data_IF_750753862233
#
_entry.id   IF_750753862233
#
_cell.length_a   1.000
_cell.length_b   1.000
_cell.length_c   1.000
_cell.angle_alpha   90.00
_cell.angle_beta   90.00
_cell.angle_gamma   90.00
#
_symmetry.space_group_name_H-M   'P 1'
#
loop_
_entity.id
_entity.type
_entity.pdbx_description
1 polymer ?
2 non-polymer ?
3 non-polymer ?
4 water ?
#
# COMPACT_ATOMS: atom_id res chain seq x y z
N UNK A 1 22.05 5.66 9.11
CA UNK A 1 22.12 6.08 7.68
C UNK A 1 20.72 6.41 7.18
N UNK A 2 20.54 6.61 5.86
CA UNK A 2 19.23 6.99 5.36
C UNK A 2 18.25 5.83 5.60
N UNK A 3 17.08 5.95 5.01
CA UNK A 3 16.13 4.83 4.95
C UNK A 3 16.31 4.29 3.55
N UNK A 4 16.16 2.99 3.38
CA UNK A 4 16.25 2.35 2.07
C UNK A 4 14.86 2.18 1.47
N UNK A 5 14.75 2.48 0.18
CA UNK A 5 13.47 2.48 -0.56
C UNK A 5 13.65 1.80 -1.91
N UNK A 6 12.60 1.15 -2.38
CA UNK A 6 12.54 0.56 -3.74
C UNK A 6 11.33 1.11 -4.46
N UNK A 7 11.50 1.47 -5.71
CA UNK A 7 10.40 1.79 -6.62
C UNK A 7 9.69 0.53 -7.09
N UNK A 8 8.38 0.56 -7.07
CA UNK A 8 7.60 -0.63 -7.43
C UNK A 8 6.17 -0.26 -7.79
N UNK A 9 5.52 -1.16 -8.47
CA UNK A 9 4.09 -1.17 -8.68
C UNK A 9 3.49 -2.38 -7.95
N UNK A 10 2.20 -2.32 -7.67
CA UNK A 10 1.47 -3.45 -7.08
C UNK A 10 0.31 -3.79 -8.01
N UNK A 11 -0.01 -5.08 -8.12
CA UNK A 11 -1.27 -5.54 -8.74
C UNK A 11 -1.94 -6.55 -7.81
N UNK A 12 -3.27 -6.53 -7.75
CA UNK A 12 -4.04 -7.47 -6.91
C UNK A 12 -4.00 -8.86 -7.60
N UNK A 13 -4.47 -9.86 -6.90
CA UNK A 13 -4.25 -11.25 -7.37
C UNK A 13 -5.19 -11.52 -8.54
N UNK A 14 -6.12 -10.63 -8.82
CA UNK A 14 -6.94 -10.73 -10.05
C UNK A 14 -6.30 -9.92 -11.14
N UNK A 15 -5.09 -9.39 -10.93
CA UNK A 15 -4.21 -8.67 -11.84
C UNK A 15 -4.79 -7.30 -12.19
N UNK A 16 -5.48 -6.69 -11.24
CA UNK A 16 -5.90 -5.28 -11.37
C UNK A 16 -4.75 -4.37 -10.91
N UNK A 17 -4.46 -3.35 -11.69
CA UNK A 17 -3.49 -2.28 -11.47
C UNK A 17 -4.14 -1.18 -10.61
N UNK A 18 -3.30 -0.41 -9.94
CA UNK A 18 -3.72 0.70 -9.05
C UNK A 18 -3.42 2.05 -9.70
N UNK A 19 -4.41 2.92 -9.69
CA UNK A 19 -4.32 4.28 -10.30
C UNK A 19 -4.87 5.29 -9.28
N UNK A 20 -4.56 6.58 -9.48
CA UNK A 20 -5.14 7.70 -8.69
C UNK A 20 -6.64 7.82 -8.99
N UNK A 21 -7.43 8.10 -7.95
CA UNK A 21 -8.90 8.34 -8.01
C UNK A 21 -9.08 9.69 -7.30
N UNK A 22 -8.69 10.77 -7.95
CA UNK A 22 -8.67 12.07 -7.25
C UNK A 22 -7.46 12.12 -6.34
N UNK A 23 -7.29 13.20 -5.54
CA UNK A 23 -6.00 13.44 -4.89
C UNK A 23 -5.61 12.54 -3.71
N UNK A 24 -6.58 11.95 -3.04
CA UNK A 24 -6.35 11.17 -1.79
C UNK A 24 -7.05 9.78 -1.80
N UNK A 25 -7.17 9.27 -3.00
CA UNK A 25 -7.70 7.88 -3.13
C UNK A 25 -7.03 7.19 -4.29
N UNK A 26 -6.87 5.87 -4.16
CA UNK A 26 -6.46 4.97 -5.26
C UNK A 26 -7.67 4.12 -5.65
N UNK A 27 -7.70 3.70 -6.90
CA UNK A 27 -8.69 2.71 -7.37
C UNK A 27 -7.95 1.61 -8.13
N UNK A 28 -8.62 0.48 -8.32
CA UNK A 28 -8.07 -0.72 -8.96
C UNK A 28 -8.89 -1.04 -10.21
N UNK A 29 -8.17 -1.20 -11.27
CA UNK A 29 -8.83 -1.60 -12.52
C UNK A 29 -7.88 -2.41 -13.38
N UNK A 30 -8.53 -3.19 -14.24
CA UNK A 30 -7.84 -3.98 -15.27
C UNK A 30 -7.22 -3.03 -16.30
N UNK A 31 -5.92 -3.07 -16.49
CA UNK A 31 -5.13 -2.17 -17.36
C UNK A 31 -4.19 -3.02 -18.17
N UNK A 32 -3.98 -2.64 -19.45
CA UNK A 32 -2.95 -3.25 -20.28
C UNK A 32 -2.68 -2.25 -21.40
N UNK A 33 -1.47 -2.29 -21.92
CA UNK A 33 -1.06 -1.44 -23.06
C UNK A 33 -0.72 -0.03 -22.62
N UNK A 34 -1.07 0.95 -23.45
CA UNK A 34 -0.58 2.35 -23.27
C UNK A 34 -1.06 2.84 -21.90
N UNK A 35 -2.28 2.49 -21.51
CA UNK A 35 -2.93 3.00 -20.27
C UNK A 35 -2.12 2.56 -19.03
N UNK A 36 -1.13 1.66 -19.17
CA UNK A 36 -0.35 1.18 -18.00
C UNK A 36 0.52 2.30 -17.43
N UNK A 37 0.82 3.34 -18.21
CA UNK A 37 1.51 4.56 -17.70
C UNK A 37 0.69 5.20 -16.57
N UNK A 38 -0.61 4.95 -16.48
CA UNK A 38 -1.51 5.57 -15.49
C UNK A 38 -1.28 4.97 -14.08
N UNK A 39 -0.51 3.88 -13.96
CA UNK A 39 -0.31 3.20 -12.64
C UNK A 39 0.60 4.02 -11.71
N UNK A 40 0.31 3.98 -10.40
CA UNK A 40 1.15 4.65 -9.36
C UNK A 40 2.42 3.81 -9.16
N UNK A 41 3.57 4.47 -9.05
CA UNK A 41 4.85 3.84 -8.61
C UNK A 41 5.03 4.14 -7.12
N UNK A 42 5.05 3.09 -6.31
CA UNK A 42 5.30 3.20 -4.86
C UNK A 42 6.80 3.34 -4.64
N UNK A 43 7.17 4.26 -3.75
CA UNK A 43 8.47 4.15 -3.09
C UNK A 43 8.21 3.37 -1.82
N UNK A 44 8.60 2.10 -1.80
CA UNK A 44 8.39 1.23 -0.62
C UNK A 44 9.60 1.39 0.25
N UNK A 45 9.43 1.99 1.43
CA UNK A 45 10.52 2.20 2.42
C UNK A 45 10.53 1.03 3.41
N UNK A 46 11.72 0.61 3.84
CA UNK A 46 11.89 -0.49 4.79
C UNK A 46 12.16 0.15 6.14
N UNK A 47 11.19 0.09 7.01
CA UNK A 47 11.09 0.97 8.19
C UNK A 47 11.29 0.20 9.48
N UNK A 48 11.41 0.94 10.57
CA UNK A 48 11.49 0.34 11.92
C UNK A 48 10.19 -0.38 12.27
N UNK A 49 10.32 -1.54 12.87
CA UNK A 49 9.18 -2.28 13.40
C UNK A 49 9.53 -3.73 13.67
N UNK A 50 8.63 -4.44 14.34
CA UNK A 50 8.71 -5.92 14.54
C UNK A 50 8.82 -6.63 13.18
N UNK A 51 9.79 -7.55 13.03
CA UNK A 51 10.11 -8.16 11.73
C UNK A 51 10.35 -9.66 11.92
N UNK A 52 9.99 -10.47 10.92
CA UNK A 52 10.35 -11.91 10.87
C UNK A 52 10.67 -12.26 9.42
N UNK A 53 10.96 -13.53 9.12
CA UNK A 53 11.49 -13.87 7.78
C UNK A 53 10.52 -13.41 6.72
N UNK A 54 9.23 -13.57 6.99
CA UNK A 54 8.18 -13.40 5.95
C UNK A 54 7.26 -12.21 6.27
N UNK A 55 7.56 -11.45 7.33
CA UNK A 55 6.77 -10.27 7.80
C UNK A 55 7.70 -9.06 7.96
N UNK A 56 7.62 -8.10 7.03
CA UNK A 56 8.64 -7.01 6.88
C UNK A 56 7.92 -5.67 6.95
N UNK A 57 8.22 -4.78 7.91
CA UNK A 57 7.50 -3.52 8.03
C UNK A 57 7.95 -2.56 6.95
N UNK A 58 6.96 -1.98 6.24
CA UNK A 58 7.24 -1.03 5.12
C UNK A 58 6.34 0.18 5.29
N UNK A 59 6.72 1.25 4.63
CA UNK A 59 5.80 2.36 4.34
C UNK A 59 5.63 2.39 2.84
N UNK A 60 4.40 2.66 2.41
CA UNK A 60 4.04 2.79 0.98
C UNK A 60 3.84 4.28 0.69
N UNK A 61 4.96 5.00 0.56
CA UNK A 61 4.98 6.34 -0.05
C UNK A 61 4.79 6.23 -1.55
N UNK A 62 4.28 7.29 -2.18
CA UNK A 62 4.26 7.43 -3.66
C UNK A 62 5.63 7.99 -4.09
N UNK A 63 6.26 7.37 -5.08
CA UNK A 63 7.60 7.80 -5.55
C UNK A 63 7.52 9.25 -6.04
N UNK A 64 8.46 10.10 -5.61
CA UNK A 64 8.65 11.51 -6.04
C UNK A 64 7.60 12.44 -5.41
N UNK A 65 6.62 11.93 -4.65
CA UNK A 65 5.51 12.75 -4.08
C UNK A 65 5.47 12.56 -2.57
N UNK A 66 5.21 13.64 -1.82
CA UNK A 66 5.13 13.61 -0.33
C UNK A 66 3.73 13.15 0.07
N UNK A 67 3.38 11.92 -0.31
CA UNK A 67 2.11 11.24 0.03
C UNK A 67 2.42 9.83 0.54
N UNK A 68 1.67 9.38 1.53
CA UNK A 68 1.84 8.02 2.08
C UNK A 68 0.47 7.43 2.27
N UNK A 69 0.36 6.14 2.01
CA UNK A 69 -0.79 5.38 2.55
C UNK A 69 -0.73 5.36 4.06
N UNK A 70 -1.91 5.47 4.67
CA UNK A 70 -2.07 5.78 6.12
C UNK A 70 -3.34 5.10 6.66
N UNK A 71 -3.25 4.46 7.83
CA UNK A 71 -4.41 3.77 8.45
C UNK A 71 -4.83 4.61 9.66
N UNK A 72 -6.05 5.11 9.61
CA UNK A 72 -6.58 5.95 10.71
C UNK A 72 -8.01 5.51 10.95
N UNK A 73 -8.54 5.86 12.13
CA UNK A 73 -9.97 5.73 12.36
C UNK A 73 -10.68 6.88 11.66
N UNK A 74 -11.72 6.58 10.91
CA UNK A 74 -12.59 7.61 10.32
C UNK A 74 -14.04 7.24 10.60
N UNK A 75 -14.79 8.14 11.23
CA UNK A 75 -16.18 7.84 11.68
C UNK A 75 -16.10 6.46 12.36
N UNK A 76 -15.12 6.30 13.24
CA UNK A 76 -14.94 5.14 14.16
C UNK A 76 -14.56 3.85 13.43
N UNK A 77 -14.09 3.90 12.19
CA UNK A 77 -13.71 2.65 11.49
C UNK A 77 -12.26 2.81 11.02
N UNK A 78 -11.45 1.73 11.06
CA UNK A 78 -10.11 1.71 10.45
C UNK A 78 -10.29 1.92 8.95
N UNK A 79 -9.64 2.94 8.40
CA UNK A 79 -9.72 3.25 6.96
C UNK A 79 -8.31 3.48 6.43
N UNK A 80 -8.24 3.37 5.12
CA UNK A 80 -7.01 3.66 4.33
C UNK A 80 -7.17 5.07 3.79
N UNK A 81 -6.18 5.91 4.00
CA UNK A 81 -6.16 7.25 3.40
C UNK A 81 -4.80 7.51 2.76
N UNK A 82 -4.74 8.48 1.87
CA UNK A 82 -3.47 9.04 1.38
C UNK A 82 -3.26 10.26 2.22
N UNK A 83 -2.15 10.37 2.89
CA UNK A 83 -1.87 11.46 3.83
C UNK A 83 -0.64 12.23 3.34
N UNK A 84 -0.74 13.57 3.35
CA UNK A 84 0.36 14.52 3.02
C UNK A 84 1.33 14.62 4.20
N UNK A 85 2.63 14.74 3.92
CA UNK A 85 3.63 14.93 4.96
C UNK A 85 4.57 16.07 4.55
N UNK A 86 5.36 16.51 5.51
CA UNK A 86 6.40 17.54 5.22
C UNK A 86 7.49 16.92 4.37
N UNK A 87 7.72 17.34 3.13
CA UNK A 87 8.66 16.64 2.26
C UNK A 87 10.10 16.76 2.74
N UNK A 88 10.35 17.65 3.70
CA UNK A 88 11.71 17.79 4.28
C UNK A 88 12.04 16.62 5.23
N UNK A 89 11.04 15.92 5.76
CA UNK A 89 11.23 15.02 6.91
C UNK A 89 10.98 13.55 6.52
N UNK A 90 10.59 13.32 5.27
CA UNK A 90 10.15 11.98 4.78
C UNK A 90 10.91 11.64 3.51
N UNK A 91 11.18 10.36 3.22
CA UNK A 91 10.86 9.28 4.13
C UNK A 91 11.84 9.29 5.30
N UNK A 92 11.51 8.52 6.31
CA UNK A 92 12.43 8.32 7.44
C UNK A 92 12.36 6.88 7.89
N UNK A 93 13.39 6.44 8.59
CA UNK A 93 13.41 5.04 9.08
C UNK A 93 12.32 4.81 10.14
N UNK A 94 12.13 5.72 11.09
CA UNK A 94 11.11 5.61 12.17
C UNK A 94 9.80 6.27 11.72
N UNK A 95 9.10 5.63 10.80
CA UNK A 95 7.79 6.16 10.34
C UNK A 95 6.79 5.94 11.45
N UNK A 96 5.86 6.88 11.64
CA UNK A 96 4.72 6.79 12.58
C UNK A 96 3.88 5.56 12.26
N UNK A 97 3.25 4.96 13.25
CA UNK A 97 2.63 3.62 13.14
C UNK A 97 1.52 3.61 12.10
N UNK A 98 0.79 4.71 11.92
CA UNK A 98 -0.33 4.77 10.96
C UNK A 98 0.21 4.54 9.55
N UNK A 99 1.50 4.77 9.28
CA UNK A 99 2.09 4.63 7.92
C UNK A 99 2.63 3.23 7.70
N UNK A 100 2.69 2.38 8.75
CA UNK A 100 3.45 1.11 8.64
C UNK A 100 2.48 -0.02 8.27
N UNK A 101 2.93 -0.79 7.29
CA UNK A 101 2.29 -2.06 6.87
C UNK A 101 3.30 -3.17 7.08
N UNK A 102 2.77 -4.28 7.55
CA UNK A 102 3.53 -5.52 7.57
C UNK A 102 3.34 -6.20 6.22
N UNK A 103 4.39 -6.23 5.42
CA UNK A 103 4.38 -6.91 4.11
C UNK A 103 4.66 -8.39 4.37
N UNK A 104 3.68 -9.20 4.13
CA UNK A 104 3.67 -10.64 4.51
C UNK A 104 3.73 -11.46 3.23
N UNK A 105 4.68 -12.38 3.10
CA UNK A 105 4.84 -13.17 1.86
C UNK A 105 4.25 -14.55 2.15
N UNK A 106 3.13 -14.93 1.51
CA UNK A 106 2.55 -16.31 1.64
C UNK A 106 2.26 -16.84 0.23
N UNK A 107 2.80 -18.02 -0.08
CA UNK A 107 2.50 -18.73 -1.34
C UNK A 107 2.65 -17.75 -2.51
N UNK A 108 3.82 -17.11 -2.60
CA UNK A 108 4.28 -16.32 -3.76
C UNK A 108 3.38 -15.11 -3.98
N UNK A 109 2.62 -14.71 -2.96
CA UNK A 109 1.75 -13.51 -2.97
C UNK A 109 2.08 -12.67 -1.73
N UNK A 110 1.76 -11.39 -1.80
CA UNK A 110 2.04 -10.42 -0.72
C UNK A 110 0.71 -9.99 -0.15
N UNK A 111 0.69 -9.80 1.15
CA UNK A 111 -0.42 -9.12 1.81
C UNK A 111 0.21 -7.95 2.55
N UNK A 112 -0.55 -6.89 2.72
CA UNK A 112 -0.12 -5.71 3.47
C UNK A 112 -1.08 -5.48 4.62
N UNK A 113 -0.67 -5.94 5.80
CA UNK A 113 -1.44 -5.78 7.05
C UNK A 113 -1.13 -4.43 7.68
N UNK A 114 -2.13 -3.71 8.14
CA UNK A 114 -1.88 -2.48 8.94
C UNK A 114 -1.10 -2.80 10.23
N UNK A 115 0.04 -2.19 10.50
CA UNK A 115 0.77 -2.36 11.79
C UNK A 115 -0.20 -1.81 12.84
N UNK A 116 -0.88 -0.72 12.59
CA UNK A 116 -1.76 -0.02 13.59
C UNK A 116 -2.98 -0.88 13.93
N UNK A 117 -3.58 -1.56 12.96
CA UNK A 117 -4.88 -2.25 13.09
C UNK A 117 -4.63 -3.71 12.69
N UNK A 118 -4.25 -4.59 13.65
CA UNK A 118 -3.98 -5.99 13.33
C UNK A 118 -5.15 -6.61 12.58
N UNK A 119 -4.81 -7.43 11.57
CA UNK A 119 -5.74 -8.23 10.76
C UNK A 119 -6.65 -7.38 9.90
N UNK A 120 -6.26 -6.12 9.68
CA UNK A 120 -6.82 -5.25 8.62
C UNK A 120 -5.75 -5.10 7.52
N UNK A 121 -6.22 -5.23 6.30
CA UNK A 121 -5.36 -5.42 5.11
C UNK A 121 -5.73 -4.44 4.03
N UNK A 122 -4.72 -4.01 3.29
CA UNK A 122 -4.96 -3.31 2.00
C UNK A 122 -5.79 -4.30 1.14
N UNK A 123 -6.89 -3.82 0.61
CA UNK A 123 -7.92 -4.62 -0.08
C UNK A 123 -8.39 -3.95 -1.36
N UNK A 124 -8.81 -4.78 -2.31
CA UNK A 124 -9.53 -4.28 -3.48
C UNK A 124 -10.84 -5.04 -3.58
N UNK A 125 -11.74 -4.44 -4.33
CA UNK A 125 -13.01 -5.10 -4.70
C UNK A 125 -12.81 -5.97 -5.95
N UNK A 126 -13.71 -6.94 -6.16
CA UNK A 126 -13.75 -7.69 -7.44
C UNK A 126 -14.18 -6.78 -8.60
N UNK A 127 -15.15 -5.89 -8.39
CA UNK A 127 -15.59 -4.90 -9.39
C UNK A 127 -14.45 -3.98 -9.79
N UNK A 128 -14.49 -3.51 -11.02
CA UNK A 128 -13.55 -2.54 -11.63
C UNK A 128 -13.84 -1.14 -11.10
N UNK A 129 -12.79 -0.31 -11.01
CA UNK A 129 -12.87 1.14 -10.75
C UNK A 129 -13.45 1.46 -9.39
N UNK A 130 -13.18 0.64 -8.37
CA UNK A 130 -13.61 0.90 -6.98
C UNK A 130 -12.37 1.23 -6.15
N UNK A 131 -12.57 1.92 -5.02
CA UNK A 131 -11.46 2.37 -4.18
C UNK A 131 -10.64 1.18 -3.69
N UNK A 132 -9.37 1.47 -3.50
CA UNK A 132 -8.51 0.63 -2.62
C UNK A 132 -8.90 0.98 -1.18
N UNK A 133 -8.98 0.00 -0.30
CA UNK A 133 -9.52 0.29 1.04
C UNK A 133 -8.87 -0.62 2.05
N UNK A 134 -9.12 -0.36 3.32
CA UNK A 134 -8.64 -1.23 4.40
C UNK A 134 -9.79 -2.15 4.79
N UNK A 135 -9.57 -3.45 4.68
CA UNK A 135 -10.60 -4.46 4.95
C UNK A 135 -10.21 -5.28 6.13
N UNK A 136 -11.21 -5.71 6.93
CA UNK A 136 -10.99 -6.34 8.25
C UNK A 136 -10.97 -7.86 8.17
N UNK A 137 -10.69 -8.43 7.00
CA UNK A 137 -10.38 -9.89 6.92
C UNK A 137 -9.62 -10.25 5.63
N UNK A 138 -8.49 -10.97 5.79
CA UNK A 138 -7.76 -11.65 4.68
C UNK A 138 -8.59 -12.88 4.25
N UNK A 139 -9.90 -12.88 4.52
CA UNK A 139 -10.90 -13.86 4.04
C UNK A 139 -11.87 -13.21 3.05
N UNK A 140 -12.78 -14.01 2.44
CA UNK A 140 -14.05 -13.55 1.83
C UNK A 140 -13.97 -13.15 0.35
N UNK A 141 -14.86 -12.25 -0.09
CA UNK A 141 -15.02 -11.84 -1.52
C UNK A 141 -13.97 -10.79 -1.91
N UNK A 142 -13.58 -9.93 -0.97
CA UNK A 142 -12.59 -8.88 -1.30
C UNK A 142 -11.19 -9.48 -1.45
N UNK A 143 -10.32 -8.79 -2.19
CA UNK A 143 -8.98 -9.28 -2.54
C UNK A 143 -7.96 -8.65 -1.60
N UNK A 144 -7.12 -9.46 -0.97
CA UNK A 144 -6.09 -9.00 0.00
C UNK A 144 -4.70 -9.43 -0.43
N UNK A 145 -4.55 -10.10 -1.56
CA UNK A 145 -3.26 -10.59 -2.05
C UNK A 145 -2.82 -9.78 -3.25
N UNK A 146 -1.53 -9.55 -3.36
CA UNK A 146 -0.91 -8.72 -4.40
C UNK A 146 0.35 -9.36 -4.90
N UNK A 147 0.80 -8.90 -6.06
CA UNK A 147 2.17 -9.06 -6.53
C UNK A 147 2.83 -7.71 -6.70
N UNK A 148 4.15 -7.67 -6.53
CA UNK A 148 4.96 -6.45 -6.71
C UNK A 148 5.72 -6.61 -8.03
N UNK A 149 5.89 -5.50 -8.74
CA UNK A 149 6.77 -5.41 -9.95
C UNK A 149 7.79 -4.34 -9.60
N UNK A 150 9.06 -4.61 -9.84
CA UNK A 150 10.13 -3.64 -9.63
C UNK A 150 10.19 -2.71 -10.84
N UNK A 151 10.41 -1.43 -10.54
CA UNK A 151 10.50 -0.28 -11.47
C UNK A 151 11.94 0.28 -11.38
N UNK A 152 12.51 0.74 -12.50
CA UNK A 152 13.85 1.39 -12.54
C UNK A 152 13.88 2.59 -11.60
X LIG B 1 16.59 8.68 8.63
X LIG B 1 17.08 9.97 9.05
X LIG B 1 17.54 7.65 8.99
X LIG B 1 15.33 8.43 9.29
X LIG B 1 16.40 8.69 7.19
X LIG C 1 2.43 12.84 14.21
X LIG C 1 2.83 12.83 12.81
X LIG C 1 3.57 13.21 15.01
X LIG C 1 1.36 13.80 14.37
X LIG C 1 1.98 11.53 14.65
X LIG D 1 4.51 8.13 -10.15
X LIG D 1 5.75 8.73 -10.03
X LIG D 1 6.75 8.55 -10.96
X LIG D 1 6.51 7.76 -12.08
X LIG D 1 5.28 7.14 -12.25
X LIG D 1 4.29 7.32 -11.29
X LIG D 1 3.36 8.38 -9.02
X LIG D 1 2.32 7.46 -9.25
X LIG D 1 3.05 9.76 -8.98
X LIG D 1 4.09 8.01 -7.64
X LIG D 1 7.58 7.57 -13.09
X LIG D 1 8.14 6.15 -12.92
X LIG D 1 9.58 6.16 -12.64
X LIG D 1 10.41 5.16 -13.13
X LIG D 1 11.86 5.28 -12.76
X LIG D 1 9.96 4.24 -13.84
#
# INVERSE_FOLDING_TARGET
>A
APVRSLNCTLRDSQQKSLVMSGPYELKALHLQGQDMEQQVVFSMSFVQGEESNDKIPVALGLKEKNLYLSCVLKDDKPTLQLESVDPKNYPKKKMEKRFVFNKIEINNKLEFESAQFPNWYISTSQAENMPVFLGGTKGGQDITDFTMQFVSS
>B hetero
1 SO4 S O1 O2 O3 O4
>C hetero
1 SO4 S O1 O2 O3 O4
>D hetero
1 M25 C1 C2 C3 C4 C5 C6 S O1 O2 N1 C7 C8 N2 C9 C10 O3
#
